data_IF_827429041352
#
_entry.id   IF_827429041352
#
_cell.length_a   1.000
_cell.length_b   1.000
_cell.length_c   1.000
_cell.angle_alpha   90.00
_cell.angle_beta   90.00
_cell.angle_gamma   90.00
#
_symmetry.space_group_name_H-M   'P 1'
#
loop_
_entity.id
_entity.type
_entity.pdbx_description
1 polymer ?
#
# COMPACT_ATOMS: atom_id res chain seq x y z
N UNK A 1 12.37 -25.10 16.55
CA UNK A 1 12.00 -23.93 17.19
C UNK A 1 10.52 -23.16 16.87
N UNK A 2 10.00 -22.20 17.90
CA UNK A 2 8.79 -21.21 17.53
C UNK A 2 9.57 -20.34 16.82
N UNK A 3 8.57 -19.62 15.45
CA UNK A 3 8.75 -18.12 15.15
C UNK A 3 7.46 -17.72 15.79
N UNK A 4 8.19 -16.24 15.76
CA UNK A 4 7.67 -15.27 16.96
C UNK A 4 7.13 -14.02 15.69
N UNK A 5 5.89 -13.59 15.35
CA UNK A 5 5.81 -12.28 14.49
C UNK A 5 5.61 -11.42 15.87
N UNK A 6 5.93 -9.95 15.20
CA UNK A 6 5.85 -9.00 15.83
C UNK A 6 5.35 -7.96 15.05
N UNK A 7 4.02 -8.00 14.94
CA UNK A 7 3.36 -6.41 14.03
C UNK A 7 3.26 -5.19 15.00
N UNK A 8 2.76 -4.19 14.01
CA UNK A 8 2.84 -3.23 14.24
C UNK A 8 3.84 -2.09 14.61
N UNK A 9 5.43 -2.27 14.62
CA UNK A 9 6.02 -1.82 14.67
C UNK A 9 6.44 -0.95 13.33
N UNK A 10 5.47 -0.95 12.61
CA UNK A 10 5.55 -0.16 11.23
C UNK A 10 4.77 1.01 11.13
N UNK A 11 3.66 0.92 12.39
CA UNK A 11 2.90 2.16 12.81
C UNK A 11 3.82 3.13 14.09
N UNK A 12 5.31 2.66 13.74
CA UNK A 12 5.75 3.92 14.52
C UNK A 12 5.97 5.15 13.14
N UNK A 13 5.89 6.43 14.22
CA UNK A 13 5.67 7.72 13.07
C UNK A 13 7.28 8.26 13.97
N UNK A 14 8.22 8.17 14.88
CA UNK A 14 8.40 8.65 15.04
C UNK A 14 10.30 8.43 15.02
N UNK A 15 10.73 8.96 13.77
CA UNK A 15 12.41 8.51 13.25
C UNK A 15 13.49 8.33 14.46
N UNK A 16 13.43 8.55 15.55
CA UNK A 16 14.34 8.58 16.58
C UNK A 16 13.74 7.55 17.04
N UNK A 17 12.82 6.78 17.39
CA UNK A 17 12.41 6.17 17.97
C UNK A 17 12.69 4.44 17.02
N UNK A 18 12.24 5.17 15.87
CA UNK A 18 12.63 3.98 14.93
C UNK A 18 14.12 3.40 14.94
N UNK A 19 14.53 4.48 14.52
CA UNK A 19 16.26 4.47 14.59
C UNK A 19 16.97 3.67 15.88
N UNK A 20 16.52 3.81 17.01
CA UNK A 20 17.16 3.40 18.09
C UNK A 20 16.51 2.47 18.56
N UNK A 21 15.41 1.61 17.74
CA UNK A 21 14.78 0.04 17.79
C UNK A 21 15.79 -0.73 16.97
N UNK A 22 16.23 0.20 15.44
CA UNK A 22 16.06 -1.04 14.56
C UNK A 22 17.57 -0.50 14.05
N UNK A 23 17.93 0.48 14.16
CA UNK A 23 19.71 1.16 14.00
C UNK A 23 20.58 0.98 15.37
N UNK A 24 20.20 1.52 16.47
CA UNK A 24 21.11 1.58 17.65
C UNK A 24 21.59 0.89 18.39
N UNK A 25 20.00 0.11 18.97
CA UNK A 25 19.43 -1.34 20.09
C UNK A 25 19.67 -2.41 19.21
N UNK A 26 20.41 -3.34 20.26
CA UNK A 26 20.43 -4.75 19.88
C UNK A 26 18.90 -5.42 20.49
N UNK A 27 18.39 -5.09 21.24
CA UNK A 27 17.18 -5.98 22.23
C UNK A 27 16.69 -7.08 21.10
N UNK A 28 16.10 -6.35 19.99
CA UNK A 28 15.10 -6.89 18.96
C UNK A 28 16.25 -8.19 19.23
N UNK A 29 17.15 -8.24 18.63
CA UNK A 29 18.06 -10.14 18.77
C UNK A 29 17.98 -10.78 19.87
N UNK A 30 18.16 -9.89 20.94
CA UNK A 30 18.57 -10.74 22.09
C UNK A 30 16.80 -11.79 22.54
N UNK A 31 16.23 -12.04 21.99
CA UNK A 31 15.36 -13.77 22.14
C UNK A 31 16.25 -14.76 20.95
N UNK A 32 16.44 -15.92 21.16
CA UNK A 32 16.80 -16.94 20.58
C UNK A 32 16.10 -17.75 19.73
N UNK A 33 15.11 -17.07 19.00
CA UNK A 33 13.83 -17.83 18.23
C UNK A 33 14.36 -16.57 17.08
N UNK A 34 13.77 -17.47 16.20
CA UNK A 34 13.32 -16.66 14.67
C UNK A 34 12.18 -15.89 15.08
N UNK A 35 12.28 -14.15 14.74
CA UNK A 35 11.55 -12.99 14.63
C UNK A 35 11.28 -12.92 13.51
N UNK A 36 9.67 -12.70 12.40
CA UNK A 36 9.17 -11.49 12.02
C UNK A 36 9.40 -10.09 12.66
N UNK A 37 9.60 -9.16 11.96
CA UNK A 37 9.08 -7.94 12.85
C UNK A 37 8.22 -6.97 11.42
N UNK A 38 7.05 -6.39 11.63
CA UNK A 38 6.85 -5.41 10.56
C UNK A 38 7.79 -4.14 10.77
N UNK A 39 8.23 -3.27 9.78
CA UNK A 39 9.14 -2.60 9.85
C UNK A 39 8.16 -1.00 9.43
N UNK A 40 8.99 -0.33 10.25
CA UNK A 40 8.48 1.11 9.53
C UNK A 40 8.90 1.31 7.93
N UNK A 41 7.95 1.82 6.55
CA UNK A 41 8.53 1.62 5.72
C UNK A 41 9.47 3.14 5.73
N UNK A 42 9.37 3.95 6.32
CA UNK A 42 10.74 5.40 6.80
C UNK A 42 11.69 4.96 6.55
N UNK A 43 12.05 3.82 7.69
CA UNK A 43 13.35 3.69 7.88
C UNK A 43 14.30 2.90 6.72
N UNK A 44 13.20 2.78 5.44
CA UNK A 44 13.65 2.32 4.27
C UNK A 44 14.55 3.74 3.18
N UNK A 45 13.71 4.86 3.67
CA UNK A 45 14.35 6.15 3.41
C UNK A 45 15.33 6.92 4.23
N UNK A 46 15.71 6.41 5.25
CA UNK A 46 16.72 6.65 6.33
C UNK A 46 17.97 6.65 5.99
N UNK A 47 19.17 7.58 5.72
CA UNK A 47 20.62 7.01 5.56
C UNK A 47 20.84 5.19 6.46
N UNK A 48 20.44 5.50 7.36
CA UNK A 48 20.43 4.24 8.14
C UNK A 48 20.10 3.23 7.82
N UNK A 49 19.07 3.03 7.05
CA UNK A 49 18.41 1.62 6.15
C UNK A 49 20.04 0.69 6.01
N UNK A 50 20.49 1.37 5.44
CA UNK A 50 21.89 0.11 5.24
C UNK A 50 22.45 -0.28 6.42
N UNK A 51 22.52 0.56 7.16
CA UNK A 51 23.17 -0.69 8.57
C UNK A 51 21.78 -1.48 9.34
N UNK A 52 20.83 -1.31 8.58
CA UNK A 52 19.90 -2.51 9.54
C UNK A 52 20.41 -3.92 8.89
N UNK A 53 20.78 -3.54 7.83
CA UNK A 53 21.46 -4.93 6.74
C UNK A 53 22.63 -5.91 7.41
N UNK A 54 23.31 -5.49 7.97
CA UNK A 54 24.76 -5.89 9.64
C UNK A 54 23.66 -6.66 10.10
N UNK A 55 22.44 -6.70 10.29
CA UNK A 55 21.83 -6.62 11.45
C UNK A 55 20.35 -7.92 11.13
N UNK A 56 19.47 -6.99 10.64
CA UNK A 56 18.39 -8.19 10.08
C UNK A 56 18.33 -8.40 8.71
N UNK A 57 17.96 -9.63 8.58
CA UNK A 57 17.75 -10.25 7.28
C UNK A 57 15.87 -9.30 6.62
N UNK A 58 16.34 -8.02 5.36
CA UNK A 58 15.67 -7.45 4.83
C UNK A 58 14.33 -8.13 3.91
N UNK A 59 13.36 -8.33 3.93
CA UNK A 59 12.49 -8.87 3.00
C UNK A 59 11.08 -7.60 2.52
N UNK A 60 11.04 -7.13 1.44
CA UNK A 60 10.23 -5.99 1.23
C UNK A 60 9.14 -6.65 0.38
N UNK A 61 7.72 -6.58 0.57
CA UNK A 61 6.58 -6.76 0.35
C UNK A 61 6.61 -5.63 -0.58
N UNK A 62 6.36 -5.41 -1.83
CA UNK A 62 6.69 -4.51 -2.64
C UNK A 62 4.75 -3.94 -2.96
N UNK A 63 4.35 -3.05 -3.25
CA UNK A 63 2.62 -2.91 -3.65
C UNK A 63 2.84 -3.89 -5.10
N UNK A 64 1.55 -4.03 -5.69
CA UNK A 64 1.16 -4.88 -6.85
C UNK A 64 1.20 -3.92 -8.00
N UNK A 65 2.16 -3.50 -8.86
CA UNK A 65 1.50 -2.95 -9.91
C UNK A 65 0.65 -3.20 -10.72
N UNK A 66 -0.43 -2.62 -10.91
CA UNK A 66 -1.99 -2.70 -11.10
C UNK A 66 -2.18 -1.78 -12.35
N UNK A 67 -1.09 -1.26 -12.92
CA UNK A 67 -1.11 -0.61 -14.21
C UNK A 67 0.02 -0.19 -14.51
N UNK A 68 0.33 0.41 -15.85
CA UNK A 68 1.57 1.01 -16.40
C UNK A 68 1.60 2.58 -15.87
N UNK A 69 3.09 2.63 -14.96
CA UNK A 69 3.10 3.66 -14.27
C UNK A 69 3.44 5.00 -14.76
N UNK A 70 3.23 6.40 -14.52
CA UNK A 70 2.79 7.62 -15.17
C UNK A 70 3.95 8.08 -15.17
N UNK A 71 5.08 8.32 -14.18
CA UNK A 71 6.67 8.10 -14.66
C UNK A 71 7.18 7.90 -15.71
N UNK A 72 7.58 8.39 -16.60
CA UNK A 72 8.36 8.41 -17.72
C UNK A 72 9.37 7.67 -18.03
N UNK A 73 10.11 7.64 -17.34
CA UNK A 73 11.54 6.79 -17.23
C UNK A 73 11.06 5.38 -16.05
N UNK A 74 10.45 5.05 -15.44
CA UNK A 74 9.64 3.75 -15.32
C UNK A 74 8.89 2.89 -16.69
N UNK A 75 9.78 1.90 -17.01
CA UNK A 75 9.27 1.48 -17.70
C UNK A 75 8.84 -0.42 -17.37
N UNK A 76 7.24 -1.15 -17.20
CA UNK A 76 6.87 -1.99 -16.43
C UNK A 76 6.78 -2.96 -17.83
N UNK A 77 7.07 -3.86 -17.88
CA UNK A 77 6.34 -5.26 -18.79
C UNK A 77 4.93 -5.75 -18.48
N UNK A 78 3.86 -5.37 -19.67
CA UNK A 78 2.37 -5.77 -19.61
C UNK A 78 2.03 -6.80 -18.82
N UNK A 79 2.94 -8.00 -19.22
CA UNK A 79 2.41 -9.20 -18.43
C UNK A 79 3.09 -9.22 -16.55
N UNK A 80 3.98 -8.34 -16.60
CA UNK A 80 3.89 -7.85 -14.90
C UNK A 80 2.98 -7.24 -14.39
N UNK A 81 2.08 -6.09 -15.02
CA UNK A 81 0.98 -5.61 -14.90
C UNK A 81 -0.54 -6.89 -14.47
N UNK A 82 -0.44 -7.27 -15.64
CA UNK A 82 -1.28 -8.67 -15.42
C UNK A 82 -0.83 -9.96 -14.84
N UNK A 83 0.36 -10.08 -14.13
CA UNK A 83 0.28 -11.54 -13.17
C UNK A 83 0.26 -10.27 -11.52
N UNK A 84 0.34 -9.05 -11.45
CA UNK A 84 0.29 -8.53 -10.20
C UNK A 84 -1.37 -8.28 -9.99
N UNK A 85 -2.17 -8.00 -11.32
CA UNK A 85 -3.67 -7.84 -10.83
C UNK A 85 -4.02 -9.21 -10.85
N UNK A 86 -3.77 -10.36 -11.78
CA UNK A 86 -4.08 -12.20 -11.45
C UNK A 86 -3.77 -12.34 -9.93
N UNK A 87 -2.87 -11.71 -9.34
CA UNK A 87 -2.61 -11.78 -7.96
C UNK A 87 -3.74 -11.53 -6.85
N UNK A 88 -4.11 -10.10 -7.32
CA UNK A 88 -5.34 -9.51 -5.88
C UNK A 88 -6.75 -10.24 -6.76
N UNK A 89 -7.16 -10.26 -7.58
CA UNK A 89 -8.34 -11.72 -7.99
C UNK A 89 -8.09 -12.71 -6.82
N UNK A 90 -6.87 -13.14 -7.54
CA UNK A 90 -6.89 -14.86 -6.38
C UNK A 90 -6.70 -14.47 -4.98
N UNK A 91 -6.32 -13.44 -4.20
CA UNK A 91 -6.51 -12.81 -3.24
C UNK A 91 -7.64 -12.72 -2.45
N UNK A 92 -8.54 -11.97 -3.40
CA UNK A 92 -10.13 -11.95 -3.09
C UNK A 92 -10.80 -13.10 -3.39
N UNK A 93 -10.24 -14.08 -4.50
CA UNK A 93 -11.26 -15.00 -4.50
C UNK A 93 -10.67 -16.22 -3.26
N UNK A 94 -9.69 -16.35 -2.93
CA UNK A 94 -9.57 -16.99 -1.76
C UNK A 94 -10.05 -16.84 -0.27
N UNK A 95 -10.45 -14.83 -0.25
CA UNK A 95 -10.87 -15.01 0.92
C UNK A 95 -12.57 -15.07 0.74
N UNK A 96 -13.14 -15.14 -0.42
CA UNK A 96 -14.05 -15.30 -0.73
C UNK A 96 -14.65 -16.57 -0.50
N UNK A 97 -14.00 -17.46 -0.97
CA UNK A 97 -13.80 -18.87 -0.76
C UNK A 97 -13.68 -19.56 0.56
N UNK A 98 -13.17 -18.77 1.36
CA UNK A 98 -13.12 -19.45 2.94
C UNK A 98 -14.48 -19.08 3.65
N UNK A 99 -15.35 -18.31 2.62
CA UNK A 99 -16.85 -18.37 3.63
C UNK A 99 -17.88 -18.98 2.59
N UNK A 100 -17.26 -19.64 1.65
CA UNK A 100 -18.50 -20.26 0.30
C UNK A 100 -19.01 -19.62 -0.68
N UNK A 101 -18.07 -17.98 -1.07
CA UNK A 101 -18.12 -16.93 -2.10
C UNK A 101 -17.69 -17.24 -2.98
N UNK A 102 -17.89 -16.74 -4.61
CA UNK A 102 -17.29 -16.36 -5.31
C UNK A 102 -17.43 -14.99 -5.83
N UNK A 103 -16.44 -14.90 -6.24
CA UNK A 103 -15.83 -13.09 -7.06
C UNK A 103 -17.22 -12.93 -8.07
N UNK A 104 -17.42 -13.58 -8.95
CA UNK A 104 -18.91 -13.63 -9.53
C UNK A 104 -20.00 -13.41 -8.82
N UNK A 105 -20.42 -13.90 -7.62
CA UNK A 105 -21.56 -13.73 -7.11
C UNK A 105 -21.86 -12.46 -6.02
N UNK A 106 -20.41 -11.86 -6.05
CA UNK A 106 -20.74 -10.24 -5.29
C UNK A 106 -20.05 -9.29 -5.91
N UNK A 107 -19.69 -9.27 -7.23
CA UNK A 107 -19.11 -8.13 -7.78
C UNK A 107 -19.87 -8.22 -9.24
N UNK A 108 -20.09 -6.97 -9.67
CA UNK A 108 -20.99 -6.78 -10.68
C UNK A 108 -19.23 -6.82 -11.61
N UNK A 109 -19.83 -7.32 -13.37
CA UNK A 109 -18.54 -7.01 -14.23
C UNK A 109 -18.30 -5.27 -13.98
N UNK A 110 -16.91 -5.06 -14.16
CA UNK A 110 -15.92 -4.80 -13.84
C UNK A 110 -15.82 -3.54 -12.64
N UNK A 111 -16.48 -4.00 -11.81
CA UNK A 111 -16.67 -3.88 -10.13
C UNK A 111 -15.04 -3.98 -9.52
N UNK A 112 -14.91 -4.81 -9.62
CA UNK A 112 -13.63 -5.60 -8.98
C UNK A 112 -12.08 -5.00 -9.25
N UNK A 113 -12.36 -4.60 -10.89
CA UNK A 113 -11.17 -3.58 -11.27
C UNK A 113 -10.93 -3.02 -11.48
N UNK A 114 -12.34 -1.84 -11.00
CA UNK A 114 -12.07 -0.74 -11.06
C UNK A 114 -11.95 -0.60 -9.15
N UNK A 115 -12.14 -1.29 -8.51
CA UNK A 115 -11.50 -1.60 -6.99
C UNK A 115 -10.02 -1.94 -7.04
N UNK A 116 -9.49 -2.69 -7.73
CA UNK A 116 -7.96 -2.91 -7.58
C UNK A 116 -7.35 -1.60 -8.46
N UNK A 117 -7.79 -0.95 -9.70
CA UNK A 117 -7.22 0.27 -10.01
C UNK A 117 -7.43 1.41 -9.29
N UNK A 118 -8.07 1.61 -8.16
CA UNK A 118 -8.31 2.45 -7.36
C UNK A 118 -7.39 2.52 -6.01
N UNK A 119 -7.20 1.31 -6.01
CA UNK A 119 -6.45 0.63 -4.61
C UNK A 119 -4.69 1.54 -5.12
N UNK A 120 -4.88 1.10 -6.19
CA UNK A 120 -3.02 1.28 -6.76
C UNK A 120 -2.23 0.20 -6.16
N UNK A 121 -3.22 -0.72 -6.32
CA UNK A 121 -2.15 -2.02 -5.59
C UNK A 121 -1.85 -2.61 -4.37
N UNK A 122 -2.29 -1.58 -3.57
CA UNK A 122 -1.74 -1.35 -1.85
C UNK A 122 -2.96 -2.32 -1.55
N UNK A 123 -2.76 -3.26 -0.97
CA UNK A 123 -4.00 -4.21 -0.47
C UNK A 123 -4.53 -3.80 0.73
N UNK A 124 -3.93 -2.37 1.66
CA UNK A 124 -5.23 -2.31 2.52
C UNK A 124 -6.58 -1.62 2.00
N UNK A 125 -5.49 -0.55 0.92
CA UNK A 125 -6.53 0.17 0.62
C UNK A 125 -7.50 -0.57 -0.51
N UNK A 126 -7.49 -1.64 -1.02
CA UNK A 126 -8.49 -2.37 -1.55
C UNK A 126 -9.29 -3.67 -0.67
N UNK A 127 -8.74 -3.59 0.36
CA UNK A 127 -10.00 -3.71 1.96
C UNK A 127 -10.69 -3.00 2.17
N UNK A 128 -9.98 -1.68 2.27
CA UNK A 128 -10.92 -0.64 2.52
C UNK A 128 -11.85 -0.24 1.96
N UNK A 129 -11.23 -0.21 0.13
CA UNK A 129 -12.60 0.29 -0.85
C UNK A 129 -13.63 -0.93 -0.96
N UNK A 130 -13.07 -2.49 -0.93
CA UNK A 130 -14.82 -3.11 -0.56
C UNK A 130 -15.58 -3.03 -0.05
N UNK A 131 -14.74 -2.90 1.52
CA UNK A 131 -15.70 -2.45 2.60
C UNK A 131 -17.03 -1.40 2.84
N UNK A 132 -16.08 -0.04 2.33
CA UNK A 132 -16.20 1.35 1.25
C UNK A 132 -18.29 0.61 0.58
N UNK A 133 -17.83 -0.27 -0.43
CA UNK A 133 -18.25 -0.66 -1.16
C UNK A 133 -19.72 -1.64 -0.72
N UNK A 134 -19.35 -2.15 0.10
CA UNK A 134 -20.44 -3.39 0.87
C UNK A 134 -21.35 -2.26 1.44
N UNK A 135 -20.88 -1.43 1.88
CA UNK A 135 -21.41 0.19 2.70
C UNK A 135 -23.07 0.39 1.70
N UNK A 136 -22.02 1.00 0.89
CA UNK A 136 -23.10 1.51 -0.06
C UNK A 136 -24.00 0.36 -0.97
N UNK A 137 -23.67 -0.69 -0.94
CA UNK A 137 -24.74 -1.96 -1.56
C UNK A 137 -25.50 -2.17 -0.64
N UNK A 138 -25.28 -2.29 1.07
CA UNK A 138 -26.10 -2.62 2.23
C UNK A 138 -27.15 -1.05 2.23
N UNK A 139 -27.03 -0.22 1.48
CA UNK A 139 -28.11 0.93 1.69
C UNK A 139 -28.79 1.37 0.75
N UNK A 140 -28.53 0.51 -0.52
CA UNK A 140 -29.10 -0.10 -1.56
C UNK A 140 -30.54 -1.01 -1.45
N UNK A 141 -29.76 -2.27 -0.37
CA UNK A 141 -30.55 -3.23 -0.01
C UNK A 141 -30.13 -4.12 -1.25
N UNK A 142 -28.96 -3.81 -2.21
CA UNK A 142 -28.64 -5.30 -3.00
C UNK A 142 -27.52 -6.19 -2.60
N UNK A 143 -27.22 -6.71 -3.50
CA UNK A 143 -26.00 -7.87 -2.60
C UNK A 143 -25.19 -8.12 -3.40
N UNK A 144 -25.17 -7.92 -4.97
CA UNK A 144 -23.28 -7.45 -5.79
C UNK A 144 -23.03 -5.73 -5.32
N UNK A 145 -21.52 -5.76 -5.35
CA UNK A 145 -21.29 -4.66 -5.56
C UNK A 145 -20.93 -3.88 -6.85
N UNK A 146 -21.81 -2.91 -7.14
CA UNK A 146 -21.67 -2.49 -8.63
C UNK A 146 -20.68 -1.20 -8.85
N UNK A 147 -21.15 -0.93 -10.15
CA UNK A 147 -19.86 0.25 -10.34
C UNK A 147 -19.98 1.70 -9.58
N UNK A 148 -21.63 1.91 -9.16
CA UNK A 148 -21.78 3.23 -8.44
C UNK A 148 -21.39 2.98 -7.15
N UNK A 149 -21.27 1.82 -6.36
CA UNK A 149 -20.70 1.44 -5.23
C UNK A 149 -19.46 1.40 -4.97
N UNK A 150 -18.68 1.30 -6.34
CA UNK A 150 -17.03 1.48 -6.34
C UNK A 150 -16.97 3.09 -6.22
N UNK A 151 -17.48 3.74 -7.36
CA UNK A 151 -17.59 5.19 -7.03
C UNK A 151 -18.02 5.78 -6.14
N UNK A 152 -18.81 5.27 -4.65
CA UNK A 152 -19.01 6.05 -4.23
C UNK A 152 -18.18 5.70 -3.20
N UNK A 153 -17.35 4.68 -2.99
CA UNK A 153 -16.50 4.08 -2.13
C UNK A 153 -15.30 4.98 -2.65
N UNK A 154 -14.70 5.14 -3.61
CA UNK A 154 -13.59 5.83 -3.85
C UNK A 154 -13.59 7.49 -3.68
N UNK A 155 -15.19 8.08 -3.75
CA UNK A 155 -15.12 9.11 -3.48
C UNK A 155 -15.20 9.13 -2.00
N UNK A 156 -15.26 8.59 -0.96
CA UNK A 156 -15.36 8.75 0.33
C UNK A 156 -14.11 8.71 0.74
N UNK A 157 -13.33 7.80 0.28
CA UNK A 157 -11.70 7.57 0.72
C UNK A 157 -11.14 8.81 0.34
N UNK A 158 -11.57 9.20 -0.89
CA UNK A 158 -11.02 10.01 -1.22
C UNK A 158 -10.94 11.72 -0.73
N UNK A 159 -12.05 11.97 -0.65
CA UNK A 159 -12.30 13.39 0.42
C UNK A 159 -11.53 12.93 2.17
N UNK A 160 -11.61 11.81 2.42
CA UNK A 160 -10.78 11.41 4.08
C UNK A 160 -9.49 11.46 4.10
N UNK A 161 -8.57 11.10 2.64
CA UNK A 161 -7.11 11.48 2.46
C UNK A 161 -7.01 12.98 2.13
N UNK A 162 -7.87 13.56 1.52
CA UNK A 162 -8.00 15.28 0.86
C UNK A 162 -8.01 16.17 2.01
N UNK A 163 -8.54 15.64 2.98
CA UNK A 163 -8.42 16.64 4.24
C UNK A 163 -7.22 16.80 4.96
N UNK A 164 -6.52 16.08 5.15
CA UNK A 164 -5.12 15.95 5.54
C UNK A 164 -4.47 17.14 4.88
N UNK A 165 -4.60 17.47 3.23
CA UNK A 165 -3.65 17.67 2.21
C UNK A 165 -3.77 19.15 2.22
N UNK A 166 -2.78 20.04 2.93
CA UNK A 166 -2.07 21.06 2.35
C UNK A 166 -1.30 21.53 1.12
N UNK A 167 -1.12 22.63 0.82
CA UNK A 167 -0.22 22.86 -0.70
C UNK A 167 0.74 22.28 -0.72
N UNK A 168 1.62 22.30 0.12
CA UNK A 168 2.78 22.05 0.83
C UNK A 168 3.12 20.20 0.63
N UNK A 169 1.82 19.13 0.92
CA UNK A 169 1.94 18.01 0.59
C UNK A 169 1.29 17.87 -1.00
N UNK A 170 0.71 18.87 -1.11
CA UNK A 170 0.45 18.76 -2.93
C UNK A 170 1.28 18.84 -3.60
N UNK A 171 2.44 19.89 -3.67
CA UNK A 171 3.82 19.98 -3.85
C UNK A 171 4.33 18.50 -4.16
N UNK A 172 4.34 18.20 -2.61
CA UNK A 172 5.41 16.70 -2.76
C UNK A 172 4.77 15.53 -3.78
N UNK A 173 3.17 15.31 -3.39
CA UNK A 173 2.56 14.44 -4.47
C UNK A 173 2.79 14.75 -6.28
N UNK A 174 2.85 16.05 -6.56
CA UNK A 174 3.15 16.50 -7.61
C UNK A 174 4.91 15.97 -8.05
N UNK A 175 5.81 16.60 -7.75
CA UNK A 175 7.17 16.30 -7.36
C UNK A 175 7.42 14.59 -7.75
N UNK A 176 6.63 14.15 -6.89
CA UNK A 176 6.57 12.42 -6.70
C UNK A 176 6.17 12.02 -8.31
N UNK A 177 5.33 12.15 -8.39
CA UNK A 177 4.58 12.29 -10.02
C UNK A 177 5.41 12.71 -10.99
N UNK A 178 6.14 13.42 -10.60
CA UNK A 178 6.89 14.07 -11.96
C UNK A 178 8.40 12.93 -11.91
N UNK A 179 9.24 12.75 -10.84
CA UNK A 179 10.80 12.34 -10.88
C UNK A 179 10.25 10.89 -10.36
N UNK A 180 9.53 10.33 -10.04
CA UNK A 180 9.11 9.13 -9.53
C UNK A 180 9.60 8.53 -8.31
N UNK A 181 10.42 9.71 -7.72
CA UNK A 181 11.02 9.59 -6.15
C UNK A 181 10.77 10.44 -5.27
N UNK A 182 10.81 10.41 -3.78
CA UNK A 182 10.10 11.71 -2.69
C UNK A 182 11.12 12.06 -2.52
N UNK A 183 11.10 13.40 -2.47
CA UNK A 183 12.15 14.93 -2.48
C UNK A 183 13.48 14.60 -1.04
N UNK A 184 12.57 13.29 -0.46
CA UNK A 184 13.34 13.73 0.97
C UNK A 184 13.58 14.44 2.16
N UNK A 185 12.36 15.50 2.21
CA UNK A 185 11.88 16.18 3.34
C UNK A 185 10.82 15.57 4.18
N UNK A 186 10.78 16.13 5.36
CA UNK A 186 10.42 15.64 6.49
C UNK A 186 8.35 14.85 6.04
N UNK A 187 7.88 16.12 4.99
CA UNK A 187 6.55 15.83 4.63
C UNK A 187 6.36 14.85 3.44
N UNK A 188 7.53 14.01 2.87
CA UNK A 188 7.40 13.31 2.08
C UNK A 188 7.45 11.68 2.36
N UNK A 189 8.28 12.02 3.66
CA UNK A 189 7.64 10.35 4.71
C UNK A 189 6.85 10.57 5.38
N UNK A 190 6.08 11.54 5.67
CA UNK A 190 4.69 11.22 6.30
C UNK A 190 3.52 10.99 5.02
N UNK A 191 3.94 11.37 3.70
CA UNK A 191 3.08 11.01 2.61
C UNK A 191 3.14 8.82 2.20
N UNK A 192 3.96 8.88 2.79
CA UNK A 192 4.41 7.62 2.67
C UNK A 192 4.13 6.45 3.70
N UNK A 193 3.97 7.27 5.12
CA UNK A 193 3.45 6.84 6.31
C UNK A 193 1.87 6.63 6.08
N UNK A 194 1.17 7.11 5.68
CA UNK A 194 -0.16 7.32 5.34
C UNK A 194 -0.95 6.41 4.28
N UNK A 195 0.29 6.25 3.16
CA UNK A 195 -0.15 5.44 2.37
C UNK A 195 -0.70 6.32 0.97
N UNK A 196 -0.26 7.71 0.90
CA UNK A 196 -0.70 8.49 -0.09
C UNK A 196 0.44 8.41 -1.25
N UNK A 197 1.28 8.33 -0.68
CA UNK A 197 2.79 7.80 -1.61
C UNK A 197 3.41 6.44 -1.73
N UNK A 198 2.69 5.62 -2.79
CA UNK A 198 3.26 4.05 -2.96
C UNK A 198 4.51 3.66 -3.27
N UNK A 199 5.33 3.29 -2.66
CA UNK A 199 6.55 2.33 -2.92
C UNK A 199 6.02 1.24 -4.36
N UNK A 200 6.72 0.89 -5.68
CA UNK A 200 6.90 -0.51 -6.37
C UNK A 200 8.45 -0.67 -6.25
N UNK A 201 8.21 -1.98 -6.95
CA UNK A 201 9.74 -2.31 -7.08
C UNK A 201 9.57 -3.58 -8.53
N UNK A 202 10.59 -3.22 -9.04
CA UNK A 202 10.96 -3.94 -10.75
C UNK A 202 12.80 -3.95 -10.96
N UNK A 203 13.04 -4.39 -10.13
CA UNK A 203 14.57 -4.03 -10.25
C UNK A 203 15.39 -2.90 -9.79
N UNK A 204 14.55 -1.96 -9.78
CA UNK A 204 14.31 -0.69 -9.35
C UNK A 204 13.26 -0.12 -8.39
N UNK A 205 13.80 0.98 -7.15
CA UNK A 205 12.40 1.29 -6.17
C UNK A 205 12.02 2.34 -6.93
N UNK A 206 11.01 2.41 -7.15
CA UNK A 206 10.32 4.00 -7.83
C UNK A 206 8.60 4.07 -7.09
N UNK A 207 8.20 5.17 -6.74
CA UNK A 207 7.18 5.75 -6.05
C UNK A 207 6.21 6.16 -7.07
N UNK A 208 5.23 6.27 -6.94
CA UNK A 208 3.70 7.06 -7.61
C UNK A 208 2.79 8.02 -6.32
N UNK A 209 1.72 8.87 -6.68
CA UNK A 209 0.85 8.93 -5.52
C UNK A 209 -0.02 8.14 -5.68
N UNK A 210 -1.04 8.25 -4.60
CA UNK A 210 -2.10 7.24 -4.43
C UNK A 210 -2.93 7.54 -5.87
N UNK A 211 -3.65 6.25 -6.66
CA UNK A 211 -4.79 6.63 -8.18
C UNK A 211 -5.75 7.80 -6.80
N UNK A 212 -6.24 7.99 -5.81
CA UNK A 212 -7.32 8.39 -5.72
C UNK A 212 -6.72 10.15 -5.38
N UNK A 213 -5.61 10.47 -5.22
CA UNK A 213 -5.20 11.76 -4.89
C UNK A 213 -4.36 12.67 -6.34
N UNK A 214 -4.58 11.16 -7.74
CA UNK A 214 -4.55 11.83 -8.81
C UNK A 214 -5.34 12.95 -9.55
N UNK A 215 -5.35 14.28 -9.67
CA UNK A 215 -6.56 15.10 -10.30
C UNK A 215 -6.28 14.77 -12.33
#
# INVERSE_FOLDING_TARGET
PPAVLVDGLDKLLELSVIRELFVTNRTLRAPACVIVYTGPITLMLAPEWKATGDHFRRIRLPNLVVRVPIVEEITIAPTRVEADRARLHELVRLRLSAHGHEPATLFAADALEQLIDASGGLLRDLIHLVNRSIRSVLKRGAIQIEVVDVAAAREELRKDMEVSLNTRLRDQLTHVDKTGEPSGEDEAHGLLLWGYVLPYTNGRVWFESHPLLRS
#
